data_IF_869682890779
#
_entry.id   IF_869682890779
#
_cell.length_a   1.000
_cell.length_b   1.000
_cell.length_c   1.000
_cell.angle_alpha   90.00
_cell.angle_beta   90.00
_cell.angle_gamma   90.00
#
_symmetry.space_group_name_H-M   'P 1'
#
loop_
_entity.id
_entity.type
_entity.pdbx_description
1 polymer ?
#
# COMPACT_ATOMS: atom_id res chain seq x y z
N UNK A 1 -0.65 -27.97 -11.35
CA UNK A 1 0.16 -27.90 -10.29
C UNK A 1 0.31 -26.08 -10.35
N UNK A 2 0.16 -25.42 -9.58
CA UNK A 2 0.28 -23.92 -10.06
C UNK A 2 1.84 -24.01 -8.92
N UNK A 3 2.92 -23.44 -9.59
CA UNK A 3 3.96 -23.10 -8.79
C UNK A 3 3.96 -22.38 -7.59
N UNK A 4 5.04 -22.29 -6.74
CA UNK A 4 4.79 -21.44 -5.36
C UNK A 4 4.79 -20.04 -5.72
N UNK A 5 5.34 -19.94 -7.08
CA UNK A 5 5.66 -18.48 -7.55
C UNK A 5 3.65 -17.79 -7.75
N UNK A 6 3.21 -18.99 -8.35
CA UNK A 6 2.26 -18.23 -8.95
C UNK A 6 1.17 -18.48 -7.92
N UNK A 7 0.99 -19.03 -6.89
CA UNK A 7 0.74 -19.33 -5.44
C UNK A 7 0.54 -17.69 -4.53
N UNK A 8 1.68 -17.66 -4.53
CA UNK A 8 2.91 -16.23 -4.51
C UNK A 8 1.51 -14.59 -4.63
N UNK A 9 1.47 -14.99 -6.30
CA UNK A 9 0.70 -13.96 -7.09
C UNK A 9 -0.66 -14.02 -6.85
N UNK A 10 -1.18 -14.87 -6.46
CA UNK A 10 -2.57 -15.15 -6.77
C UNK A 10 -2.69 -14.56 -4.86
N UNK A 11 -1.99 -14.92 -4.03
CA UNK A 11 -2.12 -14.56 -2.81
C UNK A 11 -1.78 -12.54 -2.24
N UNK A 12 -0.91 -12.12 -3.18
CA UNK A 12 -0.80 -10.74 -3.34
C UNK A 12 -2.17 -9.78 -4.71
N UNK A 13 -2.71 -10.44 -5.34
CA UNK A 13 -3.61 -10.07 -5.48
C UNK A 13 -5.55 -10.10 -4.81
N UNK A 14 -5.58 -11.02 -4.22
CA UNK A 14 -6.31 -11.34 -3.17
C UNK A 14 -6.11 -10.16 -1.74
N UNK A 15 -4.97 -9.85 -1.35
CA UNK A 15 -4.44 -8.72 -0.27
C UNK A 15 -4.64 -7.40 -1.39
N UNK A 16 -4.66 -7.34 -2.39
CA UNK A 16 -4.43 -6.47 -2.97
C UNK A 16 -6.48 -5.75 -2.77
N UNK A 17 -6.84 -6.90 -3.47
CA UNK A 17 -8.50 -6.51 -3.40
C UNK A 17 -9.27 -5.94 -1.68
N UNK A 18 -8.47 -6.59 -0.47
CA UNK A 18 -8.60 -6.45 0.25
C UNK A 18 -8.68 -5.24 0.98
N UNK A 19 -7.09 -4.26 0.47
CA UNK A 19 -6.46 -3.43 0.96
C UNK A 19 -7.49 -2.07 0.23
N UNK A 20 -8.01 -2.79 -1.07
CA UNK A 20 -8.29 -1.25 -2.51
C UNK A 20 -9.88 -1.41 -0.89
N UNK A 21 -10.18 -2.31 -0.75
CA UNK A 21 -11.59 -2.43 -0.32
C UNK A 21 -11.38 -1.41 1.11
N UNK A 22 -10.61 -1.49 1.32
CA UNK A 22 -10.61 -0.50 2.98
C UNK A 22 -10.47 0.99 3.26
N UNK A 23 -9.90 1.33 1.52
CA UNK A 23 -9.59 2.37 0.97
C UNK A 23 -10.95 2.97 0.53
N UNK A 24 -11.53 2.14 -0.31
CA UNK A 24 -13.26 2.45 -0.75
C UNK A 24 -14.48 2.77 0.49
N UNK A 25 -14.14 2.01 1.49
CA UNK A 25 -14.53 2.07 2.84
C UNK A 25 -14.52 3.40 3.17
N UNK A 26 -13.18 3.86 3.25
CA UNK A 26 -13.05 5.11 3.80
C UNK A 26 -13.65 6.50 3.06
N UNK A 27 -13.45 6.50 1.76
CA UNK A 27 -14.41 7.14 0.88
C UNK A 27 -15.76 7.38 1.32
N UNK A 28 -16.67 6.38 2.40
CA UNK A 28 -17.99 6.50 2.47
C UNK A 28 -18.20 6.74 3.66
N UNK A 29 -17.03 6.55 4.69
CA UNK A 29 -17.44 6.76 6.02
C UNK A 29 -15.70 6.83 6.65
N UNK A 30 -15.75 7.45 7.99
CA UNK A 30 -14.89 7.66 8.86
C UNK A 30 -15.03 6.00 9.35
N UNK A 31 -13.23 5.88 9.02
CA UNK A 31 -12.99 4.59 9.50
C UNK A 31 -11.07 5.25 10.52
N UNK A 32 -10.70 3.97 11.17
CA UNK A 32 -9.36 3.72 11.88
C UNK A 32 -8.64 4.58 10.78
N UNK A 33 -7.98 6.04 11.37
CA UNK A 33 -7.04 6.05 10.04
C UNK A 33 -5.85 5.70 9.95
N UNK A 34 -5.57 4.66 11.24
CA UNK A 34 -4.07 3.91 11.60
C UNK A 34 -4.79 2.57 9.92
N UNK A 35 -5.87 2.09 10.21
CA UNK A 35 -6.21 1.17 9.35
C UNK A 35 -6.06 1.52 7.64
N UNK A 36 -6.36 2.71 7.12
CA UNK A 36 -6.40 3.32 6.20
C UNK A 36 -4.71 3.55 6.05
N UNK A 37 -3.72 3.93 6.94
CA UNK A 37 -2.49 4.38 6.64
C UNK A 37 -1.67 2.90 5.78
N UNK A 38 -1.68 2.35 7.15
CA UNK A 38 -1.17 0.62 6.59
C UNK A 38 -1.21 -0.14 5.34
N UNK A 39 -3.42 0.40 4.93
CA UNK A 39 -3.45 -0.33 4.36
C UNK A 39 -3.24 0.29 2.71
N UNK A 40 -2.83 1.69 2.59
CA UNK A 40 -2.15 1.88 1.46
C UNK A 40 -0.34 1.79 1.41
N UNK A 41 -0.01 2.22 2.16
CA UNK A 41 1.69 1.45 2.33
C UNK A 41 1.63 -0.42 2.17
N UNK A 42 0.70 -0.98 2.50
CA UNK A 42 0.98 -2.26 2.01
C UNK A 42 0.18 -2.14 0.43
N UNK A 43 -0.76 -1.41 -0.15
CA UNK A 43 -0.83 -1.53 -1.56
C UNK A 43 0.38 -1.08 -2.42
N UNK A 44 0.94 -0.34 -1.83
CA UNK A 44 2.24 0.19 -2.63
C UNK A 44 3.29 -0.59 -2.19
N UNK A 45 3.67 -1.41 -1.59
CA UNK A 45 4.08 -2.82 -1.38
C UNK A 45 4.03 -3.54 -2.26
N UNK A 46 2.51 -4.29 -2.83
CA UNK A 46 2.51 -5.08 -3.73
C UNK A 46 2.80 -4.05 -5.08
N UNK A 47 2.29 -3.02 -5.15
CA UNK A 47 2.98 -2.11 -6.58
C UNK A 47 4.03 -2.41 -6.77
N UNK A 48 5.25 -2.12 -5.79
CA UNK A 48 6.31 -2.88 -6.10
C UNK A 48 6.86 -3.79 -6.67
N UNK A 49 6.04 -4.86 -5.75
CA UNK A 49 6.57 -6.58 -6.34
C UNK A 49 5.95 -6.32 -7.50
N UNK A 50 4.91 -5.57 -8.39
CA UNK A 50 4.55 -5.92 -9.29
C UNK A 50 5.82 -4.73 -10.56
N UNK A 51 6.58 -4.31 -10.04
CA UNK A 51 7.63 -3.46 -10.67
C UNK A 51 6.98 -1.95 -11.38
N UNK A 52 5.58 -1.70 -10.71
CA UNK A 52 4.59 -0.70 -10.96
C UNK A 52 5.17 0.73 -9.75
N UNK A 53 6.15 0.64 -10.07
CA UNK A 53 6.94 1.85 -9.13
C UNK A 53 6.15 3.00 -9.40
N UNK A 54 5.99 4.19 -9.72
CA UNK A 54 4.87 5.27 -10.66
C UNK A 54 3.59 5.21 -9.61
N UNK A 55 2.91 4.10 -9.51
CA UNK A 55 1.63 3.76 -8.76
C UNK A 55 2.08 3.51 -7.25
N UNK A 56 3.00 2.65 -7.08
CA UNK A 56 3.73 2.27 -5.77
C UNK A 56 3.65 4.30 -4.68
N UNK A 57 4.88 4.94 -5.78
CA UNK A 57 4.96 6.32 -5.09
C UNK A 57 3.25 7.14 -4.65
N UNK A 58 2.66 7.14 -5.90
CA UNK A 58 0.97 7.48 -5.71
C UNK A 58 0.47 7.09 -4.25
N UNK A 59 0.61 5.80 -4.35
CA UNK A 59 0.33 5.19 -3.08
C UNK A 59 0.77 5.55 -1.98
N UNK A 60 2.13 5.61 -1.93
CA UNK A 60 3.03 6.05 -0.42
C UNK A 60 2.23 7.21 -0.42
N UNK A 61 2.27 8.77 -1.16
CA UNK A 61 1.64 10.27 -1.01
C UNK A 61 0.66 9.74 -0.50
N UNK A 62 -0.68 8.92 -0.33
CA UNK A 62 -1.72 8.59 -0.47
C UNK A 62 -1.92 8.19 1.62
N UNK A 63 -0.62 7.33 1.90
CA UNK A 63 0.06 7.13 3.24
C UNK A 63 0.08 8.48 3.75
N UNK A 64 1.39 9.40 3.44
CA UNK A 64 1.84 10.22 3.95
C UNK A 64 0.79 11.05 3.61
N UNK A 65 -0.03 11.43 3.18
CA UNK A 65 -1.07 12.24 3.11
C UNK A 65 -2.39 12.06 4.61
N UNK A 66 -2.20 10.67 4.76
CA UNK A 66 -3.21 10.42 6.62
C UNK A 66 -2.79 10.89 7.42
N UNK A 67 -1.20 11.12 7.20
CA UNK A 67 -0.15 11.81 8.46
C UNK A 67 0.45 11.11 9.77
N UNK A 68 1.33 11.24 10.52
CA UNK A 68 1.60 10.80 11.18
C UNK A 68 0.75 10.39 12.48
N UNK A 69 0.01 9.41 12.15
CA UNK A 69 -0.99 8.77 13.20
C UNK A 69 -0.67 7.47 13.71
N UNK A 70 -1.26 7.68 15.41
CA UNK A 70 -0.63 6.35 15.80
C UNK A 70 -0.92 5.11 15.54
N UNK A 71 -0.13 3.93 15.35
CA UNK A 71 -0.28 2.83 14.33
C UNK A 71 -0.30 2.92 13.32
N UNK A 72 -0.03 3.94 13.20
CA UNK A 72 0.04 4.25 11.10
C UNK A 72 1.32 4.09 10.89
N UNK A 73 1.45 4.13 9.39
CA UNK A 73 3.13 3.63 8.70
C UNK A 73 3.65 4.62 7.95
N UNK A 74 3.40 6.02 8.71
CA UNK A 74 3.74 7.28 8.05
C UNK A 74 5.25 7.33 7.63
N UNK A 75 6.09 6.70 8.68
CA UNK A 75 7.51 6.92 8.52
C UNK A 75 8.73 5.85 7.45
N UNK A 76 7.25 4.77 7.35
CA UNK A 76 7.76 3.73 6.45
C UNK A 76 7.12 3.98 5.51
N UNK A 77 6.00 4.92 4.82
CA UNK A 77 5.75 5.64 3.51
C UNK A 77 6.32 6.65 3.10
N UNK A 78 7.28 7.51 4.01
CA UNK A 78 8.27 8.45 4.01
C UNK A 78 9.66 7.81 3.11
N UNK A 79 9.90 6.85 3.89
CA UNK A 79 11.38 6.02 3.63
C UNK A 79 11.41 5.53 2.33
N UNK A 80 10.25 4.39 1.76
CA UNK A 80 9.86 3.93 0.78
C UNK A 80 9.80 4.59 -0.48
N UNK A 81 9.21 5.47 -0.44
CA UNK A 81 9.06 7.05 -1.45
C UNK A 81 10.27 7.73 -1.31
N UNK A 82 11.45 7.84 -0.49
CA UNK A 82 12.42 8.53 -0.59
C UNK A 82 13.45 7.83 -1.24
N UNK A 83 13.13 6.16 -0.99
CA UNK A 83 13.93 5.08 -1.68
C UNK A 83 13.42 5.15 -3.13
N UNK A 84 12.42 5.19 -3.54
CA UNK A 84 11.76 4.86 -5.19
C UNK A 84 12.51 6.02 -6.07
N UNK A 85 12.51 7.36 -5.40
CA UNK A 85 12.78 8.76 -6.13
C UNK A 85 14.37 8.60 -6.21
N UNK A 86 14.84 7.54 -5.17
CA UNK A 86 16.85 8.11 -5.58
C UNK A 86 17.20 6.75 -6.74
N UNK A 87 15.84 5.71 -6.44
CA UNK A 87 16.31 4.66 -8.22
C UNK A 87 15.28 5.08 -9.02
N UNK A 88 15.02 6.08 -9.52
CA UNK A 88 14.85 6.50 -10.88
C UNK A 88 16.16 6.91 -11.99
#
# INVERSE_FOLDING_TARGET
MLTDSEKQKAKLLEAKVAYENVVRIAQKQAIDPALLSLSYVALAKIYEFYDNNSYAMAVYDAAIKVGNVSGGAYDVALAAKQRLVKNQ
#
